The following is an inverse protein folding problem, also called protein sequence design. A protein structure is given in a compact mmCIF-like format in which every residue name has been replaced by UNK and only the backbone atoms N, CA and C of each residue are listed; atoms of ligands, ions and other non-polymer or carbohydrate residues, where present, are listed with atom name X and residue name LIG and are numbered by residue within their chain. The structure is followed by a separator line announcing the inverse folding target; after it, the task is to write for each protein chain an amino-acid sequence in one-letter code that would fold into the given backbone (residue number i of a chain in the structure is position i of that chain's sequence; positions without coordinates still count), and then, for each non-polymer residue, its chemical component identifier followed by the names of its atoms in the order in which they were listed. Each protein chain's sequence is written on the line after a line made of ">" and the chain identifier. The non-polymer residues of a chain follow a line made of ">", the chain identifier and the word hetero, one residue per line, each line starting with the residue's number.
data_IF_062680880246
#
_entry.id   IF_062680880246
#
_cell.length_a   1.000
_cell.length_b   1.000
_cell.length_c   1.000
_cell.angle_alpha   90.00
_cell.angle_beta   90.00
_cell.angle_gamma   90.00
#
_symmetry.space_group_name_H-M   'P 1'
#
loop_
_entity.id
_entity.type
_entity.pdbx_description
1 polymer ?
#
# COMPACT_ATOMS: atom_id res chain seq x y z
N UNK A 1 -14.39 -15.23 -0.57
CA UNK A 1 -15.65 -13.77 -1.32
C UNK A 1 -17.06 -14.07 -0.47
N UNK A 2 -17.37 -15.63 0.24
CA UNK A 2 -18.28 -15.33 1.44
C UNK A 2 -18.71 -14.61 2.41
N UNK A 3 -17.16 -14.79 3.12
CA UNK A 3 -16.91 -13.59 4.20
C UNK A 3 -16.52 -12.34 3.85
N UNK A 4 -16.59 -11.75 2.73
CA UNK A 4 -16.56 -10.26 2.50
C UNK A 4 -18.07 -9.99 2.13
N UNK A 5 -18.88 -10.80 1.75
CA UNK A 5 -20.37 -10.46 1.97
C UNK A 5 -21.36 -10.55 3.35
N UNK A 6 -20.64 -11.25 4.23
CA UNK A 6 -21.03 -11.34 5.54
C UNK A 6 -20.60 -10.32 6.45
N UNK A 7 -19.54 -9.08 5.78
CA UNK A 7 -19.10 -8.30 6.96
C UNK A 7 -20.32 -7.11 7.24
N UNK A 8 -20.61 -6.41 8.30
CA UNK A 8 -21.09 -5.19 8.29
C UNK A 8 -20.72 -4.42 6.52
N UNK A 9 -21.37 -3.95 6.43
CA UNK A 9 -21.64 -2.66 5.52
C UNK A 9 -20.26 -1.38 5.93
N UNK A 10 -20.56 -0.94 7.23
CA UNK A 10 -19.99 -0.15 8.18
C UNK A 10 -17.97 -0.89 7.83
N UNK A 11 -18.01 -2.13 8.63
CA UNK A 11 -16.79 -2.83 8.54
C UNK A 11 -16.26 -2.73 7.25
N UNK A 12 -16.99 -2.53 6.18
CA UNK A 12 -16.34 -2.74 4.75
C UNK A 12 -15.69 -1.33 4.62
N UNK A 13 -16.77 -0.29 4.63
CA UNK A 13 -16.44 0.86 4.52
C UNK A 13 -15.22 1.45 5.70
N UNK A 14 -15.11 0.99 6.58
CA UNK A 14 -13.85 1.03 7.92
C UNK A 14 -12.58 0.81 6.68
N UNK A 15 -12.66 -0.64 6.39
CA UNK A 15 -11.29 -1.38 5.40
C UNK A 15 -11.27 -0.66 4.47
N UNK A 16 -11.93 -0.38 3.97
CA UNK A 16 -11.61 0.49 2.45
C UNK A 16 -10.91 2.25 2.74
N UNK A 17 -11.58 2.69 3.78
CA UNK A 17 -11.53 4.01 4.31
C UNK A 17 -9.89 3.74 5.12
N UNK A 18 -9.55 3.00 5.69
CA UNK A 18 -7.80 2.77 6.53
C UNK A 18 -7.25 2.13 4.81
N UNK A 19 -7.11 1.74 3.97
CA UNK A 19 -6.46 1.31 3.51
C UNK A 19 -6.45 2.10 1.84
N UNK A 20 -7.58 3.12 1.66
CA UNK A 20 -6.78 4.44 1.54
C UNK A 20 -6.17 5.63 1.66
N UNK A 21 -6.08 5.67 3.03
CA UNK A 21 -5.07 6.41 3.79
C UNK A 21 -3.63 6.26 3.04
N UNK A 22 -2.72 4.74 2.81
CA UNK A 22 -1.78 4.92 2.36
C UNK A 22 -1.66 5.05 0.69
N UNK A 23 -2.68 4.41 0.32
CA UNK A 23 -2.68 4.28 -1.41
C UNK A 23 -3.09 5.80 -2.08
N UNK A 24 -3.67 6.21 -1.32
CA UNK A 24 -3.80 7.96 -2.36
C UNK A 24 -2.66 9.00 -1.87
N UNK A 25 -1.97 9.06 -1.52
CA UNK A 25 -0.48 9.53 -1.30
C UNK A 25 0.27 9.29 -2.12
N UNK A 26 0.49 7.77 -2.32
CA UNK A 26 1.14 7.34 -3.34
C UNK A 26 0.45 6.91 -4.77
N UNK A 27 -0.03 7.17 -5.17
CA UNK A 27 -0.79 7.29 -6.46
C UNK A 27 -0.66 8.61 -6.30
N UNK A 28 -0.82 9.64 -5.76
CA UNK A 28 -0.22 10.99 -5.62
C UNK A 28 1.13 11.41 -6.87
N UNK A 29 1.83 10.82 -5.34
CA UNK A 29 3.43 11.16 -5.49
C UNK A 29 3.90 10.49 -7.03
N UNK A 30 3.03 9.34 -7.58
CA UNK A 30 3.52 9.16 -8.95
C UNK A 30 2.93 9.80 -9.56
N UNK A 31 1.84 10.42 -9.80
CA UNK A 31 1.08 11.11 -10.71
C UNK A 31 1.92 12.77 -10.71
N UNK A 32 1.89 12.79 -9.18
CA UNK A 32 2.85 14.31 -9.51
C UNK A 32 4.53 14.01 -9.79
N UNK A 33 5.09 13.13 -9.57
CA UNK A 33 6.34 12.62 -10.37
C UNK A 33 6.58 12.68 -11.50
N UNK A 34 5.17 12.01 -12.65
CA UNK A 34 5.37 12.26 -13.33
C UNK A 34 5.25 13.37 -14.63
N UNK A 35 4.05 14.18 -13.86
CA UNK A 35 3.82 15.38 -14.31
C UNK A 35 4.43 16.34 -14.03
N UNK A 36 5.71 16.51 -13.63
CA UNK A 36 6.64 17.53 -12.84
C UNK A 36 7.67 17.37 -13.32
N UNK A 37 8.66 18.47 -13.74
CA UNK A 37 9.85 18.71 -14.02
C UNK A 37 10.63 18.52 -12.17
N UNK A 38 11.90 17.46 -12.35
CA UNK A 38 12.89 17.54 -11.76
C UNK A 38 14.43 18.34 -12.61
N UNK A 39 15.21 18.30 -11.07
CA UNK A 39 16.69 18.80 -11.87
C UNK A 39 17.33 17.84 -12.65
N UNK A 40 17.13 16.28 -11.99
CA UNK A 40 17.55 15.32 -13.04
C UNK A 40 16.46 14.70 -12.84
N UNK A 41 16.86 13.19 -14.36
CA UNK A 41 16.52 12.17 -14.40
C UNK A 41 16.16 10.73 -13.53
N UNK A 42 17.56 11.07 -13.12
CA UNK A 42 17.53 10.23 -11.81
C UNK A 42 16.84 10.12 -10.49
N UNK A 43 16.56 11.85 -9.82
CA UNK A 43 16.04 12.28 -8.88
C UNK A 43 14.40 11.71 -9.31
N UNK A 44 14.20 11.86 -10.39
CA UNK A 44 12.26 11.65 -10.64
C UNK A 44 12.16 10.00 -10.33
N UNK A 45 13.29 9.20 -11.25
CA UNK A 45 13.47 8.13 -11.19
C UNK A 45 13.47 7.50 -9.73
N UNK A 46 14.42 8.01 -8.69
CA UNK A 46 14.09 7.85 -7.19
C UNK A 46 12.64 7.19 -6.70
N UNK A 47 12.21 8.63 -6.52
CA UNK A 47 10.93 9.06 -6.23
C UNK A 47 9.92 8.09 -7.31
N UNK A 48 9.67 8.01 -8.08
CA UNK A 48 8.63 7.40 -8.46
C UNK A 48 8.94 5.68 -7.95
N UNK A 49 10.38 5.00 -7.89
CA UNK A 49 10.59 4.07 -7.59
C UNK A 49 10.36 3.92 -5.97
N UNK A 50 10.29 4.47 -5.27
CA UNK A 50 10.25 4.90 -3.61
C UNK A 50 8.69 4.73 -3.66
N UNK A 51 8.37 5.33 -4.02
CA UNK A 51 6.56 5.36 -4.24
C UNK A 51 5.74 3.99 -4.65
N UNK A 52 6.83 3.43 -5.30
CA UNK A 52 5.91 2.01 -6.23
C UNK A 52 6.59 1.11 -5.55
N UNK A 53 8.12 0.74 -4.57
CA UNK A 53 8.96 0.19 -4.30
C UNK A 53 8.61 -0.45 -2.78
N UNK A 54 8.13 0.77 -2.32
CA UNK A 54 8.05 0.63 -0.32
C UNK A 54 7.44 0.16 0.04
N UNK A 55 6.02 0.17 -0.51
CA UNK A 55 4.66 -0.28 0.08
C UNK A 55 4.96 -2.15 -0.29
N UNK A 56 5.40 -2.25 -1.44
CA UNK A 56 5.59 -3.41 -1.80
C UNK A 56 6.65 -4.18 -0.95
N UNK A 57 7.73 -3.79 -0.90
CA UNK A 57 8.99 -3.98 0.48
C UNK A 57 8.00 -4.71 1.56
N UNK A 58 7.06 -3.29 2.45
CA UNK A 58 6.81 -3.35 3.68
C UNK A 58 6.00 -4.47 3.50
N UNK A 59 4.88 -5.31 2.66
CA UNK A 59 4.34 -6.22 2.60
C UNK A 59 5.02 -7.79 2.39
N UNK A 60 6.17 -7.65 1.58
CA UNK A 60 7.31 -8.76 1.59
C UNK A 60 7.84 -9.30 2.53
N UNK A 61 8.30 -7.77 3.53
CA UNK A 61 8.50 -7.73 4.86
C UNK A 61 7.98 -8.58 6.03
N UNK A 62 6.36 -8.36 5.79
CA UNK A 62 5.38 -8.79 6.56
C UNK A 62 5.29 -10.45 6.22
N UNK A 63 5.25 -10.41 4.80
CA UNK A 63 5.11 -12.29 4.74
C UNK A 63 5.87 -12.74 5.06
N UNK A 64 7.52 -12.24 4.77
CA UNK A 64 8.57 -13.38 5.43
C UNK A 64 8.73 -13.53 6.67
N UNK A 65 8.98 -12.33 7.46
CA UNK A 65 9.06 -12.46 8.87
C UNK A 65 7.96 -12.40 9.76
N UNK A 66 6.87 -11.64 9.51
CA UNK A 66 5.87 -10.97 10.30
C UNK A 66 4.75 -11.60 10.82
N UNK A 67 4.42 -12.87 9.74
CA UNK A 67 3.37 -13.69 9.28
C UNK A 67 3.68 -14.89 10.00
N UNK A 68 4.83 -15.34 10.61
CA UNK A 68 5.10 -16.68 11.32
C UNK A 68 5.37 -16.19 12.92
N UNK A 69 5.28 -15.00 12.69
CA UNK A 69 4.92 -14.25 14.37
C UNK A 69 3.38 -13.96 14.87
N UNK A 70 2.92 -14.62 13.64
CA UNK A 70 1.35 -14.13 14.52
C UNK A 70 0.28 -15.57 15.10
N UNK A 71 0.84 -14.99 16.44
CA UNK A 71 0.53 -16.34 17.45
C UNK A 71 -1.61 -16.44 16.95
N UNK A 72 -1.82 -17.08 16.45
CA UNK A 72 -3.39 -17.07 16.17
C UNK A 72 -3.49 -18.22 14.93
N UNK A 73 -4.64 -18.95 15.03
CA UNK A 73 -4.64 -19.89 13.99
C UNK A 73 -4.99 -19.11 12.92
N UNK A 74 -4.27 -19.13 11.41
CA UNK A 74 -5.11 -19.56 10.31
C UNK A 74 -6.19 -20.33 10.41
N UNK A 75 -7.13 -20.46 10.51
CA UNK A 75 -8.11 -20.91 10.56
C UNK A 75 -8.70 -21.43 11.82
#
# INVERSE_FOLDING_TARGET
>A
MEYLSSLPATGLAVFFALAAIPIIPNLYAIRHAMLHHFATQQEKMLWIGAAVFIPVLGGLAYVFFGRRRAAGKMF
#
